data_IF_564518707079
#
_entry.id   IF_564518707079
#
_cell.length_a   1.000
_cell.length_b   1.000
_cell.length_c   1.000
_cell.angle_alpha   90.00
_cell.angle_beta   90.00
_cell.angle_gamma   90.00
#
_symmetry.space_group_name_H-M   'P 1'
#
loop_
_entity.id
_entity.type
_entity.pdbx_description
1 polymer ?
#
# COMPACT_ATOMS: atom_id res chain seq x y z
N UNK A 1 1.33 0.59 -28.04
CA UNK A 1 2.09 1.02 -27.11
C UNK A 1 2.18 0.38 -25.98
N UNK A 2 2.92 -1.21 -25.90
CA UNK A 2 3.16 -1.59 -24.40
C UNK A 2 3.56 -0.64 -23.56
N UNK A 3 2.43 -0.15 -22.25
CA UNK A 3 3.21 0.19 -21.14
C UNK A 3 3.37 -0.42 -20.50
N UNK A 4 4.74 -1.38 -21.07
CA UNK A 4 5.69 -2.29 -20.04
C UNK A 4 5.60 -2.07 -19.12
N UNK A 5 4.67 -1.81 -18.15
CA UNK A 5 5.26 -2.47 -16.60
C UNK A 5 6.11 -4.06 -16.74
N UNK A 6 7.08 -3.67 -16.62
CA UNK A 6 8.52 -4.52 -16.73
C UNK A 6 8.01 -5.05 -15.18
N UNK A 7 7.68 -6.65 -15.46
CA UNK A 7 7.17 -7.78 -14.25
C UNK A 7 8.31 -7.48 -13.46
N UNK A 8 8.65 -6.75 -12.36
CA UNK A 8 9.39 -6.58 -11.43
C UNK A 8 9.57 -7.47 -10.34
N UNK A 9 8.31 -8.23 -10.15
CA UNK A 9 8.06 -9.42 -9.14
C UNK A 9 7.30 -8.81 -8.03
N UNK A 10 7.37 -7.30 -8.07
CA UNK A 10 7.11 -6.23 -7.21
C UNK A 10 5.95 -6.02 -7.04
N UNK A 11 4.45 -6.07 -5.93
CA UNK A 11 3.10 -6.07 -5.95
C UNK A 11 2.77 -4.59 -6.21
N UNK A 12 3.45 -3.67 -5.55
CA UNK A 12 3.42 -1.85 -5.74
C UNK A 12 4.63 -1.86 -6.92
N UNK A 13 3.80 -1.24 -8.04
CA UNK A 13 4.60 -0.55 -8.96
C UNK A 13 4.76 0.95 -9.07
N UNK A 14 5.19 1.48 -9.90
CA UNK A 14 5.26 2.84 -9.89
C UNK A 14 5.97 2.98 -11.85
N UNK A 15 4.45 4.01 -12.30
CA UNK A 15 4.36 4.12 -13.23
C UNK A 15 5.37 5.45 -13.97
N UNK A 16 6.33 5.46 -14.40
CA UNK A 16 7.79 6.52 -14.35
C UNK A 16 6.96 7.97 -14.86
N UNK A 17 6.57 6.86 -16.16
CA UNK A 17 5.97 8.78 -17.12
C UNK A 17 4.95 9.07 -15.87
N UNK A 18 4.03 8.82 -15.69
CA UNK A 18 3.02 9.29 -14.52
C UNK A 18 3.79 10.26 -13.28
N UNK A 19 4.92 9.94 -12.87
CA UNK A 19 5.91 9.94 -11.46
C UNK A 19 6.75 11.20 -11.66
N UNK A 20 7.13 11.61 -12.98
CA UNK A 20 8.11 12.46 -13.49
C UNK A 20 7.98 14.11 -12.87
N UNK A 21 6.40 14.34 -13.45
CA UNK A 21 5.82 15.63 -13.28
C UNK A 21 5.47 15.99 -11.80
N UNK A 22 5.08 15.04 -11.11
CA UNK A 22 5.59 15.25 -9.61
C UNK A 22 5.96 15.65 -8.49
N UNK A 23 6.23 17.70 -8.28
CA UNK A 23 6.99 17.87 -7.69
C UNK A 23 7.64 17.56 -6.68
N UNK A 24 9.22 17.26 -6.21
CA UNK A 24 10.01 16.62 -5.39
C UNK A 24 9.55 17.14 -4.03
N UNK A 25 9.60 16.53 -3.25
CA UNK A 25 9.09 16.83 -1.23
C UNK A 25 10.54 18.29 -1.11
N UNK A 26 10.34 19.41 -1.12
CA UNK A 26 11.02 20.33 -0.90
C UNK A 26 10.34 21.55 0.24
N UNK A 27 11.05 22.82 0.58
CA UNK A 27 10.58 24.01 0.71
C UNK A 27 11.07 24.95 -0.36
N UNK A 28 9.84 25.39 -0.66
CA UNK A 28 9.69 26.38 -1.94
C UNK A 28 9.49 27.96 -1.72
N UNK A 29 9.91 29.08 -2.06
CA UNK A 29 9.42 30.30 -2.27
C UNK A 29 8.32 30.25 -3.19
N UNK A 30 7.41 30.76 -2.55
CA UNK A 30 5.59 31.03 -3.20
C UNK A 30 5.81 32.39 -3.70
N UNK A 31 4.44 32.81 -4.30
CA UNK A 31 4.41 34.52 -4.75
C UNK A 31 3.97 35.04 -3.70
N UNK A 32 3.97 34.85 -2.37
CA UNK A 32 3.46 35.79 -1.64
C UNK A 32 4.92 36.09 -0.70
N UNK A 33 6.16 35.96 -1.26
CA UNK A 33 6.98 36.39 -0.80
C UNK A 33 7.65 37.96 -1.54
N UNK A 34 7.25 38.86 -0.42
CA UNK A 34 7.52 40.16 -0.58
C UNK A 34 9.34 40.62 -0.92
N UNK A 35 10.21 39.77 -0.94
CA UNK A 35 11.44 39.98 -1.40
C UNK A 35 11.93 41.02 0.17
N UNK A 36 11.59 41.52 1.06
CA UNK A 36 11.99 41.43 2.21
C UNK A 36 13.23 42.28 2.72
N UNK A 37 13.68 43.34 2.90
CA UNK A 37 14.99 43.67 3.39
C UNK A 37 15.58 42.74 4.11
N UNK A 38 14.62 42.41 5.47
CA UNK A 38 15.42 41.87 6.32
C UNK A 38 15.55 40.35 6.41
N UNK A 39 15.61 39.84 5.16
CA UNK A 39 16.35 38.59 4.72
C UNK A 39 15.95 37.78 5.69
N UNK A 40 15.11 37.57 6.45
CA UNK A 40 15.02 36.60 8.01
C UNK A 40 15.08 35.37 7.33
N UNK A 41 14.51 34.67 6.48
CA UNK A 41 14.87 33.50 5.44
C UNK A 41 16.29 33.19 5.04
N UNK A 42 16.88 34.08 4.97
CA UNK A 42 18.50 33.77 4.27
C UNK A 42 19.11 33.25 5.67
N UNK A 43 19.00 34.66 6.78
CA UNK A 43 19.37 34.70 7.97
C UNK A 43 19.35 33.23 8.85
N UNK A 44 18.35 32.39 8.58
CA UNK A 44 17.80 31.94 9.03
C UNK A 44 18.59 29.98 8.75
N UNK A 45 19.13 30.36 7.83
CA UNK A 45 19.57 29.20 6.83
C UNK A 45 21.09 29.01 7.16
N UNK A 46 21.26 27.77 7.80
CA UNK A 46 22.53 27.68 7.98
C UNK A 46 23.31 26.93 7.45
N UNK A 47 22.26 26.75 6.15
CA UNK A 47 23.16 25.80 5.22
C UNK A 47 23.78 26.57 3.77
N UNK A 48 23.10 27.61 4.04
CA UNK A 48 23.77 28.57 2.61
C UNK A 48 22.76 28.40 1.29
N UNK A 49 21.31 27.32 2.34
CA UNK A 49 20.50 27.14 0.63
C UNK A 49 19.61 28.31 0.36
N UNK A 50 19.30 29.59 0.85
CA UNK A 50 18.65 30.09 0.64
C UNK A 50 19.35 31.40 -0.14
N UNK A 51 18.75 31.80 -1.30
CA UNK A 51 19.73 33.29 -1.85
C UNK A 51 18.56 34.25 -2.26
N UNK A 52 18.67 35.96 -2.16
CA UNK A 52 17.71 36.67 -2.61
C UNK A 52 17.75 36.68 -4.40
N UNK A 53 16.56 36.79 -4.91
CA UNK A 53 16.67 37.04 -6.18
C UNK A 53 16.18 38.42 -6.44
N UNK A 54 15.63 38.49 -7.84
CA UNK A 54 15.37 40.04 -7.90
C UNK A 54 14.07 40.13 -7.28
N UNK A 55 13.17 39.05 -7.74
CA UNK A 55 11.71 39.60 -7.46
C UNK A 55 11.00 38.61 -6.02
N UNK A 56 11.81 37.51 -5.39
CA UNK A 56 11.89 36.84 -4.49
C UNK A 56 12.93 36.23 -4.23
N UNK A 57 13.13 35.29 -3.28
CA UNK A 57 14.10 34.67 -2.49
C UNK A 57 13.77 33.31 -3.12
N UNK A 58 15.44 32.86 -3.75
CA UNK A 58 15.00 31.20 -4.18
C UNK A 58 15.99 30.01 -3.31
N UNK A 59 15.23 29.10 -3.38
CA UNK A 59 15.97 27.81 -2.26
C UNK A 59 16.34 26.67 -3.29
N UNK A 60 18.18 27.07 -2.82
CA UNK A 60 18.80 25.17 -3.74
C UNK A 60 17.62 24.16 -3.18
N UNK A 61 17.07 23.26 -3.89
CA UNK A 61 17.21 22.09 -3.60
C UNK A 61 18.21 21.27 -3.07
N UNK A 62 19.28 21.53 -3.46
CA UNK A 62 20.55 20.27 -3.19
C UNK A 62 20.80 20.43 -1.96
N UNK A 63 20.80 22.00 -1.69
CA UNK A 63 21.79 22.16 -0.40
C UNK A 63 21.09 22.30 0.58
N UNK A 64 19.47 22.54 0.34
CA UNK A 64 18.36 22.60 1.21
C UNK A 64 18.69 21.08 2.45
N UNK A 65 18.51 21.26 3.52
CA UNK A 65 18.54 20.35 4.51
C UNK A 65 16.95 19.89 4.88
N UNK A 66 16.26 20.61 4.49
CA UNK A 66 14.78 20.55 4.71
C UNK A 66 13.88 20.97 6.11
N UNK A 67 14.44 21.73 6.71
CA UNK A 67 14.44 21.55 8.19
C UNK A 67 13.72 23.00 9.03
N UNK A 68 13.18 23.13 8.24
CA UNK A 68 11.63 24.12 8.06
C UNK A 68 11.84 25.68 8.73
N UNK A 69 13.07 25.34 8.56
CA UNK A 69 13.43 27.08 9.96
C UNK A 69 13.28 28.65 8.65
N UNK A 70 13.87 28.56 7.66
CA UNK A 70 13.35 29.66 7.28
C UNK A 70 12.10 30.02 6.97
N UNK A 71 11.03 29.06 7.03
CA UNK A 71 9.44 28.94 6.51
C UNK A 71 8.96 29.41 8.15
N UNK A 72 9.33 29.27 9.11
CA UNK A 72 9.16 29.93 10.56
C UNK A 72 9.40 31.02 10.56
N UNK A 73 10.77 31.43 10.22
CA UNK A 73 11.52 32.72 10.26
C UNK A 73 10.78 33.90 9.32
N UNK A 74 10.09 33.10 8.41
CA UNK A 74 8.84 34.23 7.16
C UNK A 74 7.89 34.81 7.78
N UNK A 75 8.16 36.15 8.10
CA UNK A 75 6.83 36.79 8.32
C UNK A 75 5.61 37.07 7.65
N UNK A 76 5.71 36.79 6.15
CA UNK A 76 4.21 36.94 5.26
C UNK A 76 4.37 35.12 4.82
N UNK A 77 4.66 33.89 5.41
CA UNK A 77 4.37 32.98 5.57
C UNK A 77 4.53 32.00 3.54
N UNK A 78 5.48 32.66 3.27
CA UNK A 78 5.78 32.56 1.73
C UNK A 78 6.83 31.64 1.24
N UNK A 79 7.34 30.86 2.27
CA UNK A 79 7.62 29.57 2.30
C UNK A 79 6.78 28.56 2.57
N UNK A 80 6.60 27.31 1.40
CA UNK A 80 6.04 26.47 1.66
C UNK A 80 6.68 25.13 1.54
N UNK A 81 6.16 24.36 2.23
CA UNK A 81 6.48 22.84 2.21
C UNK A 81 5.72 21.87 1.60
N UNK A 82 6.52 21.20 0.55
CA UNK A 82 6.07 20.82 -0.62
C UNK A 82 5.88 19.07 -0.46
N UNK A 83 5.55 18.49 0.39
CA UNK A 83 5.32 17.05 0.09
C UNK A 83 4.84 16.27 -0.55
N UNK A 84 5.03 15.14 -0.78
CA UNK A 84 4.49 14.27 -2.27
C UNK A 84 4.12 13.30 -1.84
N UNK A 85 2.65 13.49 -1.62
CA UNK A 85 1.89 12.50 -0.94
C UNK A 85 2.10 10.87 -0.52
N UNK A 86 2.97 10.54 -1.72
CA UNK A 86 3.02 8.76 -1.74
C UNK A 86 4.31 8.94 -0.98
N UNK A 87 5.12 9.88 -0.71
CA UNK A 87 5.95 9.63 0.74
C UNK A 87 5.82 10.36 2.57
N UNK A 88 4.66 11.16 2.33
CA UNK A 88 4.02 11.33 3.28
C UNK A 88 3.40 10.41 3.93
N UNK A 89 2.67 9.98 3.20
CA UNK A 89 1.44 8.96 3.62
C UNK A 89 2.27 7.41 4.05
N UNK A 90 3.46 7.31 3.71
CA UNK A 90 4.22 5.79 4.03
C UNK A 90 4.65 5.73 5.19
N UNK A 91 3.89 4.97 6.21
CA UNK A 91 4.61 5.05 7.55
C UNK A 91 5.33 4.18 8.07
N UNK A 92 6.31 3.36 7.10
CA UNK A 92 7.73 2.70 7.32
C UNK A 92 8.39 3.57 6.01
N UNK A 93 8.17 4.19 5.48
CA UNK A 93 9.53 5.36 4.57
C UNK A 93 9.62 4.72 3.90
N UNK A 94 9.33 3.62 3.06
CA UNK A 94 9.73 3.27 2.65
C UNK A 94 9.92 3.45 0.71
N UNK A 95 9.54 5.06 0.47
CA UNK A 95 9.75 5.65 -0.71
C UNK A 95 11.19 6.63 -0.71
N UNK A 96 11.77 6.46 -1.67
CA UNK A 96 12.80 7.39 -2.02
C UNK A 96 12.80 7.85 -3.43
N UNK A 97 13.40 8.26 -4.24
CA UNK A 97 13.69 8.53 -5.80
C UNK A 97 15.03 8.26 -6.66
N UNK A 98 14.75 8.55 -6.85
CA UNK A 98 15.93 8.01 -8.14
C UNK A 98 16.17 9.47 -8.59
N UNK A 99 17.51 9.55 -9.57
CA UNK A 99 18.10 10.94 -9.89
C UNK A 99 17.08 11.74 -11.04
N UNK A 100 16.25 11.27 -11.44
CA UNK A 100 15.19 12.06 -12.32
C UNK A 100 14.07 12.34 -11.55
N UNK A 101 14.11 11.98 -10.12
CA UNK A 101 12.96 12.30 -9.12
C UNK A 101 11.50 11.28 -9.10
N UNK A 102 11.53 10.08 -9.61
CA UNK A 102 10.75 9.41 -9.90
C UNK A 102 10.76 8.30 -8.58
N UNK A 103 9.55 7.92 -7.87
CA UNK A 103 9.27 7.22 -6.66
C UNK A 103 10.22 5.68 -7.02
N UNK A 104 10.71 5.50 -5.42
CA UNK A 104 11.59 4.54 -5.56
C UNK A 104 10.84 3.65 -4.56
N UNK A 105 10.69 2.50 -4.55
CA UNK A 105 9.85 1.76 -3.45
C UNK A 105 11.07 0.80 -2.77
N UNK A 106 11.48 1.11 -1.49
CA UNK A 106 11.98 0.02 -0.71
C UNK A 106 11.59 -1.29 -0.04
N UNK A 107 12.05 -2.63 -1.27
CA UNK A 107 10.78 -3.92 -0.65
C UNK A 107 11.50 -4.42 0.16
N UNK A 108 12.53 -3.59 0.98
CA UNK A 108 13.05 -4.68 2.05
C UNK A 108 12.47 -3.60 3.55
N UNK A 109 11.51 -2.60 3.38
CA UNK A 109 10.97 -1.93 4.02
C UNK A 109 9.65 -1.62 3.85
N UNK A 110 9.10 -2.16 2.58
CA UNK A 110 7.68 -1.89 2.14
C UNK A 110 7.20 -2.79 2.84
N UNK A 111 5.95 -2.92 3.74
CA UNK A 111 4.44 -3.41 3.82
C UNK A 111 4.02 -3.93 3.05
N UNK A 112 3.64 -3.26 2.05
CA UNK A 112 2.81 -3.68 0.96
C UNK A 112 1.19 -3.11 0.85
N UNK A 113 1.19 -2.51 2.12
CA UNK A 113 -0.17 -1.43 2.09
C UNK A 113 -1.02 -1.04 1.58
N UNK A 114 -0.80 -0.61 0.45
CA UNK A 114 -1.19 0.30 -0.69
C UNK A 114 -1.61 1.38 -0.14
N UNK A 115 -0.68 1.92 1.11
CA UNK A 115 -1.37 3.60 1.29
C UNK A 115 -0.75 4.51 0.44
N UNK A 116 0.53 4.63 -0.14
CA UNK A 116 0.74 5.54 -1.28
C UNK A 116 -0.11 4.83 -2.69
N UNK A 117 -0.21 4.22 -2.82
CA UNK A 117 -1.51 3.85 -4.26
C UNK A 117 -2.26 5.33 -3.83
N UNK A 118 -3.24 4.69 -2.81
CA UNK A 118 -4.29 5.68 -2.26
C UNK A 118 -4.06 7.29 -2.73
N UNK A 119 -2.65 7.58 -2.06
CA UNK A 119 -2.23 9.01 -2.02
C UNK A 119 -1.70 9.74 -3.58
N UNK A 120 -1.73 8.78 -4.24
CA UNK A 120 -0.74 9.53 -5.55
C UNK A 120 -2.31 10.00 -6.08
N UNK A 121 -2.11 10.95 -6.34
CA UNK A 121 -3.27 12.21 -7.32
C UNK A 121 -3.07 11.85 -8.56
N UNK A 122 -2.02 11.45 -8.75
CA UNK A 122 -1.98 11.02 -10.49
C UNK A 122 -1.94 9.67 -10.99
N UNK A 123 -2.44 8.86 -9.72
CA UNK A 123 -2.63 7.18 -10.26
C UNK A 123 -1.00 6.57 -10.62
N UNK A 124 -0.02 7.00 -10.56
CA UNK A 124 1.38 6.86 -11.08
C UNK A 124 2.20 5.50 -9.92
N UNK A 125 1.31 4.77 -8.83
CA UNK A 125 1.50 4.16 -8.06
C UNK A 125 0.28 3.24 -7.92
N UNK A 126 0.52 1.95 -8.50
CA UNK A 126 -0.37 0.90 -8.70
C UNK A 126 -0.31 -0.32 -8.03
N UNK A 127 -1.29 -1.54 -8.30
CA UNK A 127 -0.63 -2.69 -7.76
C UNK A 127 -0.82 -4.00 -8.83
N UNK A 128 -0.18 -4.96 -8.76
CA UNK A 128 0.09 -5.94 -9.89
C UNK A 128 -1.42 -6.02 -9.65
N UNK A 129 -1.92 -6.03 -10.90
CA UNK A 129 -3.09 -7.15 -11.14
C UNK A 129 -3.11 -7.84 -12.14
N UNK A 130 -4.08 -8.71 -11.84
CA UNK A 130 -4.28 -10.34 -12.05
C UNK A 130 -5.64 -10.87 -12.67
N UNK A 131 -6.06 -9.87 -13.56
CA UNK A 131 -6.97 -9.76 -14.20
C UNK A 131 -7.46 -10.61 -15.26
N UNK A 132 -6.14 -10.37 -16.11
CA UNK A 132 -5.72 -11.16 -17.15
C UNK A 132 -5.86 -12.31 -16.94
N UNK A 133 -5.37 -13.16 -15.84
CA UNK A 133 -4.71 -14.49 -15.65
C UNK A 133 -6.32 -15.16 -14.95
N UNK A 134 -7.16 -14.20 -14.34
CA UNK A 134 -8.51 -14.65 -13.74
C UNK A 134 -9.28 -14.80 -15.46
N UNK A 135 -9.60 -13.70 -16.14
CA UNK A 135 -10.11 -13.78 -17.44
C UNK A 135 -9.88 -15.22 -18.37
N UNK A 136 -8.65 -15.00 -18.43
CA UNK A 136 -8.27 -16.30 -18.99
C UNK A 136 -8.48 -17.94 -18.42
N UNK A 137 -8.36 -17.56 -17.30
CA UNK A 137 -9.09 -19.05 -16.10
C UNK A 137 -10.17 -19.49 -16.22
N UNK A 138 -11.46 -17.96 -16.44
CA UNK A 138 -12.45 -18.33 -16.15
C UNK A 138 -13.54 -18.69 -17.64
N UNK A 139 -12.38 -18.44 -18.86
CA UNK A 139 -12.69 -18.96 -20.41
C UNK A 139 -12.26 -20.26 -20.49
N UNK A 140 -11.20 -21.17 -19.81
CA UNK A 140 -10.70 -22.00 -19.62
C UNK A 140 -11.42 -23.24 -19.58
N UNK A 141 -12.30 -24.00 -20.26
CA UNK A 141 -13.26 -25.07 -20.44
C UNK A 141 -13.02 -26.01 -19.26
N UNK A 142 -11.26 -26.24 -19.05
CA UNK A 142 -10.61 -27.00 -18.27
C UNK A 142 -10.52 -26.92 -16.61
N UNK A 143 -11.23 -25.55 -16.27
CA UNK A 143 -10.53 -24.92 -14.71
C UNK A 143 -11.90 -24.82 -14.40
N UNK A 144 -12.27 -24.88 -13.11
CA UNK A 144 -12.96 -24.78 -12.13
C UNK A 144 -12.38 -23.10 -11.27
N UNK A 145 -12.69 -22.31 -11.50
CA UNK A 145 -12.65 -20.99 -10.85
C UNK A 145 -14.03 -20.64 -9.86
N UNK A 146 -13.30 -20.68 -8.50
CA UNK A 146 -13.92 -20.46 -7.24
C UNK A 146 -13.77 -18.98 -6.82
N UNK A 147 -15.05 -17.74 -6.94
CA UNK A 147 -14.48 -16.70 -6.53
C UNK A 147 -15.10 -16.42 -5.02
N UNK A 148 -13.58 -16.01 -4.26
CA UNK A 148 -13.70 -16.06 -2.74
C UNK A 148 -13.83 -14.49 -2.07
N UNK A 149 -14.78 -13.86 -1.80
CA UNK A 149 -14.97 -12.57 -1.59
C UNK A 149 -14.80 -12.05 -0.25
N UNK A 150 -14.13 -11.06 -0.03
CA UNK A 150 -13.85 -10.80 1.47
C UNK A 150 -15.51 -9.91 1.54
N UNK A 151 -15.32 -9.91 3.02
CA UNK A 151 -16.07 -9.27 3.74
C UNK A 151 -16.34 -7.62 3.68
N UNK A 152 -15.04 -7.37 3.32
CA UNK A 152 -15.13 -5.96 3.26
C UNK A 152 -16.03 -5.25 2.17
N UNK A 153 -16.29 -6.68 0.96
CA UNK A 153 -16.51 -5.66 -0.23
C UNK A 153 -18.66 -5.48 -0.25
N UNK A 154 -18.91 -6.47 1.07
CA UNK A 154 -20.25 -6.05 1.38
C UNK A 154 -20.50 -4.04 1.51
N UNK A 155 -21.77 -3.80 1.10
CA UNK A 155 -21.79 -2.76 0.91
C UNK A 155 -20.92 -1.48 -0.01
N UNK A 156 -19.95 -2.31 -0.64
CA UNK A 156 -19.26 -1.29 -1.46
C UNK A 156 -20.26 -0.51 -2.46
N UNK A 157 -21.42 -1.09 -3.20
CA UNK A 157 -22.15 -0.79 -3.79
C UNK A 157 -23.77 -0.54 -3.31
N UNK A 158 -23.50 -0.06 -1.88
CA UNK A 158 -25.03 0.28 -1.24
C UNK A 158 -25.87 -1.02 -0.81
N UNK A 159 -26.06 -0.28 0.11
CA UNK A 159 -27.33 -1.18 1.18
C UNK A 159 -28.24 -2.59 0.41
N UNK A 160 -28.53 -2.14 -0.65
CA UNK A 160 -29.31 -3.15 -0.83
C UNK A 160 -28.76 -4.31 -2.00
N UNK A 161 -26.85 -3.96 -1.97
CA UNK A 161 -26.46 -5.20 -2.47
C UNK A 161 -25.65 -5.97 -1.46
N UNK A 162 -26.48 -7.15 -1.65
CA UNK A 162 -26.03 -8.42 -0.31
C UNK A 162 -24.89 -9.19 -0.86
N UNK A 163 -24.83 -10.31 -0.31
CA UNK A 163 -23.51 -11.00 -0.66
C UNK A 163 -24.23 -12.10 -1.42
N UNK A 164 -25.67 -12.33 -1.00
CA UNK A 164 -26.78 -13.04 -2.83
C UNK A 164 -26.35 -12.40 -3.98
N UNK A 165 -26.40 -11.26 -3.69
CA UNK A 165 -26.41 -10.41 -5.14
C UNK A 165 -25.00 -10.48 -5.76
N UNK A 166 -23.66 -10.58 -4.97
CA UNK A 166 -22.33 -11.13 -5.27
C UNK A 166 -22.05 -12.36 -6.33
N UNK A 167 -23.13 -12.94 -5.25
CA UNK A 167 -22.51 -14.72 -6.26
C UNK A 167 -23.69 -14.90 -7.01
N UNK A 168 -24.67 -14.22 -7.69
CA UNK A 168 -25.24 -14.42 -8.99
C UNK A 168 -24.61 -13.63 -9.79
N UNK A 169 -23.61 -12.07 -9.43
CA UNK A 169 -23.08 -11.59 -10.52
C UNK A 169 -21.64 -12.46 -10.49
N UNK A 170 -21.23 -12.95 -9.61
CA UNK A 170 -19.92 -13.85 -10.17
C UNK A 170 -20.21 -15.13 -10.92
N UNK A 171 -21.80 -15.48 -10.42
CA UNK A 171 -22.25 -16.70 -11.43
C UNK A 171 -22.20 -16.41 -13.30
N UNK A 172 -22.82 -15.18 -13.36
CA UNK A 172 -22.89 -14.03 -14.31
C UNK A 172 -21.79 -14.25 -15.29
N UNK A 173 -20.87 -13.95 -14.30
CA UNK A 173 -19.33 -13.38 -15.06
C UNK A 173 -18.76 -14.78 -15.31
N UNK A 174 -19.08 -16.14 -15.00
CA UNK A 174 -18.76 -17.21 -15.35
C UNK A 174 -17.88 -18.13 -14.49
N UNK A 175 -17.44 -17.68 -13.16
CA UNK A 175 -17.47 -18.55 -11.89
C UNK A 175 -18.10 -19.87 -11.65
N UNK A 176 -17.47 -20.65 -11.31
CA UNK A 176 -18.25 -22.21 -11.51
C UNK A 176 -18.54 -22.01 -9.99
N UNK A 177 -17.81 -21.64 -8.89
CA UNK A 177 -18.02 -21.60 -7.10
C UNK A 177 -17.87 -19.83 -6.64
N UNK A 178 -19.05 -19.30 -5.42
CA UNK A 178 -18.93 -18.73 -4.82
C UNK A 178 -18.31 -18.84 -3.49
N UNK A 179 -17.55 -18.26 -2.57
CA UNK A 179 -17.09 -18.89 -0.90
C UNK A 179 -17.00 -17.19 -0.75
N UNK A 180 -17.66 -16.91 0.86
CA UNK A 180 -17.55 -15.95 1.35
C UNK A 180 -16.30 -16.08 2.47
N UNK A 181 -15.14 -15.29 2.41
CA UNK A 181 -13.98 -15.24 3.09
C UNK A 181 -14.36 -15.01 4.99
N UNK A 182 -15.65 -14.54 5.25
CA UNK A 182 -15.88 -14.59 6.40
C UNK A 182 -15.86 -15.85 7.20
N UNK A 183 -16.12 -17.29 6.55
CA UNK A 183 -15.86 -18.36 6.98
C UNK A 183 -14.53 -18.66 6.91
N UNK A 184 -13.58 -18.07 6.30
CA UNK A 184 -12.27 -18.38 6.56
C UNK A 184 -11.63 -17.62 7.67
N UNK A 185 -12.56 -16.35 7.95
CA UNK A 185 -12.36 -15.39 9.07
C UNK A 185 -12.75 -16.52 9.89
N UNK A 186 -13.72 -17.02 10.78
CA UNK A 186 -14.19 -17.55 11.44
C UNK A 186 -13.26 -19.18 12.01
N UNK A 187 -13.02 -19.80 10.84
CA UNK A 187 -11.66 -20.66 11.07
C UNK A 187 -10.80 -20.26 11.37
N UNK A 188 -9.67 -19.49 11.08
CA UNK A 188 -8.79 -18.63 11.17
C UNK A 188 -8.97 -18.39 13.32
N UNK A 189 -9.83 -17.60 13.53
CA UNK A 189 -10.16 -17.36 14.83
C UNK A 189 -10.44 -18.38 15.35
N UNK A 190 -11.05 -19.59 15.12
CA UNK A 190 -10.95 -21.02 16.07
C UNK A 190 -9.80 -21.50 16.56
N UNK A 191 -8.90 -21.36 15.53
CA UNK A 191 -7.65 -21.79 15.77
C UNK A 191 -6.55 -21.04 16.56
N UNK A 192 -6.69 -19.62 16.06
CA UNK A 192 -6.16 -18.66 16.85
C UNK A 192 -6.13 -18.55 18.36
N UNK A 193 -7.44 -18.99 18.70
CA UNK A 193 -8.00 -19.05 20.15
C UNK A 193 -7.50 -19.43 21.16
N UNK A 194 -6.82 -21.18 19.97
CA UNK A 194 -6.26 -22.37 20.89
C UNK A 194 -4.93 -22.08 20.66
N UNK A 195 -4.45 -21.65 19.96
CA UNK A 195 -3.04 -21.13 20.41
C UNK A 195 -2.37 -20.21 20.95
N UNK A 196 -3.78 -19.29 21.50
CA UNK A 196 -3.69 -17.65 22.33
C UNK A 196 -3.75 -18.35 23.56
N UNK A 197 -4.44 -19.65 24.07
CA UNK A 197 -4.70 -20.06 24.60
C UNK A 197 -3.71 -21.02 25.65
N UNK A 198 -2.62 -21.41 24.56
CA UNK A 198 -1.54 -22.51 24.95
C UNK A 198 -0.62 -21.05 25.75
N UNK A 199 -0.39 -20.37 24.47
CA UNK A 199 0.94 -18.94 24.77
C UNK A 199 0.44 -18.61 26.43
N UNK A 200 -0.84 -18.22 26.38
CA UNK A 200 -1.45 -17.26 28.06
C UNK A 200 -1.11 -18.52 28.92
N UNK A 201 -1.67 -19.70 28.93
CA UNK A 201 -0.63 -21.36 29.82
C UNK A 201 0.67 -21.17 30.06
N UNK A 202 1.42 -20.61 29.13
CA UNK A 202 2.49 -20.67 29.07
C UNK A 202 2.97 -19.27 29.54
N UNK A 203 2.24 -18.27 29.63
CA UNK A 203 2.88 -16.80 30.23
C UNK A 203 3.22 -16.03 29.18
N UNK A 204 3.05 -16.49 27.94
CA UNK A 204 3.56 -15.76 26.77
C UNK A 204 2.76 -15.23 26.08
N UNK A 205 2.98 -14.30 25.26
CA UNK A 205 1.71 -13.43 24.31
C UNK A 205 1.87 -13.48 22.99
N UNK A 206 0.96 -13.49 22.43
CA UNK A 206 0.89 -13.61 20.90
C UNK A 206 0.08 -12.92 20.05
N UNK A 207 0.52 -12.44 18.79
CA UNK A 207 -0.92 -11.29 18.20
C UNK A 207 -1.04 -12.25 16.58
N UNK A 208 -2.01 -11.92 16.47
CA UNK A 208 -3.08 -12.93 15.49
C UNK A 208 -1.78 -12.51 13.77
N UNK A 209 -2.34 -13.62 13.07
CA UNK A 209 -1.41 -13.32 11.52
C UNK A 209 -2.58 -12.93 10.57
N UNK A 210 -3.75 -12.79 10.69
CA UNK A 210 -4.95 -12.51 9.75
C UNK A 210 -4.59 -11.43 8.72
N UNK A 211 -3.88 -10.32 9.02
CA UNK A 211 -3.33 -9.01 8.36
C UNK A 211 -2.01 -9.12 7.64
N UNK A 212 -1.88 -9.50 6.21
CA UNK A 212 -0.36 -10.02 5.68
C UNK A 212 0.84 -8.34 6.22
N UNK A 213 0.06 -7.01 5.67
CA UNK A 213 0.28 -5.43 5.73
C UNK A 213 1.28 -5.47 7.28
N UNK A 214 0.48 -6.38 8.57
CA UNK A 214 1.10 -6.61 9.80
C UNK A 214 1.89 -7.23 10.34
N UNK A 215 1.98 -8.51 9.30
CA UNK A 215 2.60 -9.65 9.51
C UNK A 215 3.96 -9.19 8.98
N UNK A 216 4.09 -8.39 7.67
CA UNK A 216 5.31 -7.94 6.73
C UNK A 216 6.04 -6.59 7.61
N UNK A 217 5.36 -5.89 8.49
CA UNK A 217 5.66 -5.12 9.53
C UNK A 217 6.30 -5.21 10.50
N UNK A 218 5.93 -6.58 11.07
CA UNK A 218 6.83 -7.14 12.34
C UNK A 218 8.02 -7.78 11.59
N UNK A 219 7.91 -8.84 11.12
CA UNK A 219 9.26 -9.57 10.20
C UNK A 219 10.54 -8.08 9.83
N UNK A 220 9.67 -7.63 9.07
CA UNK A 220 10.78 -6.23 8.59
C UNK A 220 11.27 -5.16 8.93
N UNK A 221 10.61 -4.72 10.81
CA UNK A 221 10.23 -3.67 11.35
C UNK A 221 10.94 -3.92 12.94
N UNK A 222 10.22 -5.25 12.87
CA UNK A 222 10.39 -5.89 14.67
C UNK A 222 10.59 -7.09 15.02
N UNK A 223 11.56 -7.85 14.11
CA UNK A 223 11.74 -9.00 13.68
C UNK A 223 12.17 -9.53 15.14
N UNK A 224 12.65 -9.15 16.44
CA UNK A 224 12.42 -10.00 17.59
C UNK A 224 11.25 -9.97 18.67
N UNK A 225 9.86 -9.62 17.45
CA UNK A 225 8.07 -10.12 17.56
C UNK A 225 8.39 -11.24 16.85
N UNK A 226 8.85 -11.48 15.71
CA UNK A 226 8.66 -12.45 14.65
C UNK A 226 7.94 -13.82 15.35
N UNK A 227 8.23 -14.01 16.34
CA UNK A 227 7.76 -15.59 16.72
C UNK A 227 6.73 -15.49 17.91
N UNK A 228 6.26 -13.95 18.09
CA UNK A 228 4.91 -13.99 18.50
C UNK A 228 3.53 -13.85 18.05
N UNK A 229 4.44 -14.25 16.30
CA UNK A 229 2.91 -14.05 15.65
C UNK A 229 2.67 -15.17 15.38
N UNK A 230 0.90 -15.34 15.72
CA UNK A 230 0.32 -16.35 14.95
C UNK A 230 0.66 -17.28 14.03
N UNK A 231 1.00 -18.78 13.79
CA UNK A 231 0.87 -19.35 12.94
C UNK A 231 0.00 -20.05 12.44
N UNK A 232 -1.24 -19.58 12.35
CA UNK A 232 -2.61 -19.91 11.43
C UNK A 232 -2.22 -18.88 10.48
N UNK A 233 -3.11 -19.17 9.45
CA UNK A 233 -3.16 -18.84 8.02
C UNK A 233 -4.34 -17.61 7.98
N UNK A 234 -3.74 -16.74 7.05
CA UNK A 234 -4.73 -15.63 6.59
C UNK A 234 -6.60 -16.64 6.47
N UNK A 235 -7.71 -15.75 6.33
CA UNK A 235 -8.93 -16.01 6.10
C UNK A 235 -8.91 -16.82 4.83
N UNK A 236 -8.07 -16.06 3.49
CA UNK A 236 -8.13 -16.06 2.35
C UNK A 236 -7.41 -17.72 2.17
N UNK A 237 -6.21 -17.72 2.83
CA UNK A 237 -5.70 -18.62 2.29
C UNK A 237 -6.21 -20.23 2.90
N UNK A 238 -6.94 -20.21 3.76
CA UNK A 238 -7.85 -21.01 4.69
C UNK A 238 -8.65 -21.33 3.84
N UNK A 239 -9.46 -20.24 3.01
CA UNK A 239 -10.75 -20.85 2.33
C UNK A 239 -9.99 -21.25 1.12
N UNK A 240 -9.37 -20.65 0.22
CA UNK A 240 -8.17 -21.22 -0.44
C UNK A 240 -7.95 -22.70 -0.47
N UNK A 241 -7.26 -23.29 0.82
CA UNK A 241 -6.70 -24.72 0.88
C UNK A 241 -8.22 -25.56 1.49
N UNK A 242 -9.51 -25.02 1.95
CA UNK A 242 -10.28 -25.69 2.16
C UNK A 242 -11.52 -26.07 0.77
N UNK A 243 -11.09 -25.43 -0.34
CA UNK A 243 -11.71 -25.19 -1.60
C UNK A 243 -10.90 -26.44 -2.22
N UNK A 244 -9.74 -26.61 -2.38
CA UNK A 244 -8.40 -26.82 -2.73
C UNK A 244 -8.29 -28.36 -1.97
N UNK A 245 -8.94 -28.50 -0.97
CA UNK A 245 -9.13 -29.64 -0.06
C UNK A 245 -10.45 -30.60 -0.93
N UNK A 246 -11.29 -29.91 -1.41
CA UNK A 246 -11.89 -30.85 -2.26
C UNK A 246 -12.22 -30.85 -3.58
N UNK A 247 -11.15 -30.04 -4.24
CA UNK A 247 -11.27 -30.22 -6.02
C UNK A 247 -9.63 -29.07 -5.94
N UNK A 248 -8.62 -29.96 -5.90
CA UNK A 248 -7.14 -30.04 -6.31
C UNK A 248 -6.82 -29.36 -7.49
N UNK A 249 -7.54 -29.22 -8.19
CA UNK A 249 -7.58 -28.44 -9.57
C UNK A 249 -7.52 -27.04 -9.54
N UNK A 250 -8.67 -26.41 -9.08
CA UNK A 250 -9.31 -25.32 -8.61
C UNK A 250 -8.84 -24.66 -8.82
N UNK A 251 -9.15 -23.69 -9.52
CA UNK A 251 -8.66 -21.53 -9.55
C UNK A 251 -9.27 -21.06 -8.08
N UNK A 252 -8.29 -20.51 -7.49
CA UNK A 252 -9.24 -19.70 -6.61
C UNK A 252 -8.73 -18.26 -6.30
N UNK A 253 -10.03 -17.14 -6.98
CA UNK A 253 -9.89 -16.24 -7.06
C UNK A 253 -9.73 -14.86 -6.00
N UNK A 254 -9.13 -14.84 -4.90
CA UNK A 254 -9.93 -14.03 -4.15
C UNK A 254 -10.06 -12.43 -4.45
N UNK A 255 -11.15 -11.72 -4.33
CA UNK A 255 -11.51 -10.56 -4.92
C UNK A 255 -11.70 -9.71 -3.26
N UNK A 256 -11.16 -8.39 -2.89
CA UNK A 256 -11.24 -7.94 -1.89
C UNK A 256 -10.22 -6.18 -1.92
N UNK A 257 -10.38 -5.31 -1.41
CA UNK A 257 -9.56 -4.10 -1.39
C UNK A 257 -8.13 -4.53 -0.50
N UNK A 258 -7.50 -5.30 -0.60
CA UNK A 258 -6.69 -5.17 0.32
C UNK A 258 -5.41 -5.92 -0.48
N UNK A 259 -4.30 -4.89 -0.67
CA UNK A 259 -2.82 -4.72 -1.36
C UNK A 259 -1.90 -6.13 -1.34
N UNK A 260 -1.95 -5.61 0.36
CA UNK A 260 -1.38 -7.03 0.86
C UNK A 260 -1.93 -8.51 0.67
N UNK A 261 -2.77 -8.82 0.47
CA UNK A 261 -2.87 -10.07 0.20
C UNK A 261 -2.46 -10.47 -1.00
N UNK A 262 -2.05 -9.99 -2.15
CA UNK A 262 -1.40 -10.19 -3.23
C UNK A 262 -0.41 -10.58 -2.95
N UNK A 263 0.32 -10.64 -1.66
CA UNK A 263 1.75 -11.42 -0.96
C UNK A 263 1.46 -13.18 -0.70
N UNK A 264 0.29 -13.03 -0.80
CA UNK A 264 -0.20 -14.12 -0.57
C UNK A 264 -0.56 -15.38 -1.19
N UNK A 265 -0.62 -14.78 -2.42
CA UNK A 265 -0.85 -16.07 -4.01
C UNK A 265 -0.01 -16.69 -4.09
N UNK A 266 1.38 -17.01 -3.78
CA UNK A 266 2.40 -17.56 -4.12
C UNK A 266 2.95 -18.65 -3.04
N UNK A 267 2.29 -18.06 -1.56
CA UNK A 267 2.57 -18.88 -0.65
C UNK A 267 1.17 -20.17 -0.59
#
# INVERSE_FOLDING_TARGET
RQMCIRDSGNIIQVISSACEDCPISSYTVTENCQNCLGKACINACKFGAIEAGRLRSHIDPQKCKECGRCAQACPYNAIAHLKRPCKFSCPVNAITYNEYGISVIDESKCIRCGKCIHSCPFGAIGSKTYIVDVIDAIKSENKHVYAMVAPAAEGQFGANITMNSWKKAMQAVGFNGFVEVALGGDMTAAYEADEWLEAYEAGEKKVTSCCPGFVNMVRKHYPELADKISTTVSPMCAVSRMIKAKDPDAVTVFIGPCVAKKSEVHD
#
